data_IF_683732874156
#
_entry.id   IF_683732874156
#
_cell.length_a   1.000
_cell.length_b   1.000
_cell.length_c   1.000
_cell.angle_alpha   90.00
_cell.angle_beta   90.00
_cell.angle_gamma   90.00
#
_symmetry.space_group_name_H-M   'P 1'
#
loop_
_entity.id
_entity.type
_entity.pdbx_description
1 polymer ?
#
# COMPACT_ATOMS: atom_id res chain seq x y z
N UNK A 1 8.11 -51.36 -74.34
CA UNK A 1 8.74 -51.39 -72.55
C UNK A 1 9.03 -49.78 -72.54
N UNK A 2 8.12 -49.22 -71.54
CA UNK A 2 7.79 -49.36 -69.88
C UNK A 2 8.88 -47.93 -69.34
N UNK A 3 8.14 -46.63 -69.67
CA UNK A 3 8.72 -45.87 -68.98
C UNK A 3 7.93 -45.57 -66.91
N UNK A 4 9.11 -45.77 -66.18
CA UNK A 4 8.46 -45.22 -64.40
C UNK A 4 8.40 -43.77 -64.15
N UNK A 5 7.41 -43.85 -64.03
CA UNK A 5 7.53 -41.86 -63.45
C UNK A 5 7.28 -42.15 -62.05
N UNK A 6 8.17 -41.59 -61.14
CA UNK A 6 7.35 -40.73 -59.70
C UNK A 6 8.84 -40.07 -59.23
N UNK A 7 9.27 -38.47 -59.00
CA UNK A 7 8.10 -38.30 -58.04
C UNK A 7 8.97 -38.22 -56.17
N UNK A 8 9.60 -36.64 -56.63
CA UNK A 8 10.03 -36.17 -55.21
C UNK A 8 9.43 -34.81 -55.35
N UNK A 9 9.38 -34.06 -54.13
CA UNK A 9 9.42 -33.97 -52.68
C UNK A 9 8.23 -34.25 -52.23
N UNK A 10 8.78 -34.62 -50.60
CA UNK A 10 7.24 -34.45 -49.64
C UNK A 10 8.45 -33.67 -48.84
N UNK A 11 7.72 -32.40 -48.75
CA UNK A 11 8.31 -31.17 -47.36
C UNK A 11 6.94 -31.53 -46.51
N UNK A 12 6.68 -32.05 -45.33
CA UNK A 12 6.21 -32.25 -44.31
C UNK A 12 6.30 -30.99 -43.34
N UNK A 13 5.86 -30.03 -43.64
CA UNK A 13 5.18 -29.17 -42.34
C UNK A 13 4.44 -29.15 -41.70
N UNK A 14 5.08 -29.18 -40.38
CA UNK A 14 3.68 -28.91 -39.12
C UNK A 14 3.18 -30.17 -38.60
N UNK A 15 3.79 -30.86 -37.49
CA UNK A 15 3.10 -31.40 -36.60
C UNK A 15 4.23 -31.73 -35.48
N UNK A 16 4.52 -30.11 -34.80
CA UNK A 16 5.33 -30.47 -33.67
C UNK A 16 4.83 -29.25 -32.24
N UNK A 17 3.72 -29.11 -32.56
CA UNK A 17 2.73 -28.05 -31.77
C UNK A 17 1.65 -28.39 -31.05
N UNK A 18 1.28 -29.70 -31.16
CA UNK A 18 -0.07 -30.00 -30.53
C UNK A 18 0.47 -30.95 -29.51
N UNK A 19 1.48 -31.28 -28.99
CA UNK A 19 1.91 -32.53 -27.88
C UNK A 19 2.13 -31.23 -26.88
N UNK A 20 3.19 -30.30 -26.81
CA UNK A 20 3.37 -28.89 -25.91
C UNK A 20 2.46 -28.09 -25.65
N UNK A 21 1.61 -28.02 -26.33
CA UNK A 21 0.11 -27.23 -26.17
C UNK A 21 -0.76 -28.23 -25.12
N UNK A 22 -0.28 -29.68 -25.13
CA UNK A 22 -1.03 -30.65 -24.16
C UNK A 22 -0.69 -30.70 -22.55
N UNK A 23 0.37 -30.50 -22.95
CA UNK A 23 1.52 -30.98 -21.68
C UNK A 23 1.55 -29.69 -20.96
N UNK A 24 1.87 -28.53 -21.33
CA UNK A 24 1.64 -27.00 -21.08
C UNK A 24 0.63 -26.37 -21.34
N UNK A 25 -0.33 -26.95 -20.47
CA UNK A 25 -2.08 -27.02 -20.58
C UNK A 25 -2.32 -25.23 -21.31
N UNK A 26 -2.70 -25.29 -22.44
CA UNK A 26 -3.17 -23.66 -22.86
C UNK A 26 -4.10 -22.84 -22.05
N UNK A 27 -4.09 -22.78 -21.37
CA UNK A 27 -4.18 -21.77 -20.43
C UNK A 27 -3.19 -20.13 -20.52
N UNK A 28 -2.97 -19.26 -20.82
CA UNK A 28 -1.99 -18.14 -20.24
C UNK A 28 -2.65 -18.02 -18.97
N UNK A 29 -1.47 -18.49 -18.18
CA UNK A 29 -1.59 -18.49 -16.09
C UNK A 29 -1.89 -17.03 -16.42
N UNK A 30 -2.92 -16.60 -16.55
CA UNK A 30 -3.64 -14.89 -16.24
C UNK A 30 -2.76 -14.67 -15.32
N UNK A 31 -1.46 -13.57 -15.89
CA UNK A 31 -0.57 -13.53 -14.88
C UNK A 31 -1.25 -12.99 -13.72
N UNK A 32 -1.04 -13.36 -12.53
CA UNK A 32 -1.47 -13.24 -11.06
C UNK A 32 -0.64 -11.91 -11.14
N UNK A 33 -2.49 -10.67 -10.86
CA UNK A 33 -2.46 -9.37 -10.50
C UNK A 33 -2.10 -9.05 -8.77
N UNK A 34 -0.94 -9.39 -8.77
CA UNK A 34 -0.09 -9.78 -7.35
C UNK A 34 -0.46 -8.44 -6.56
N UNK A 35 -0.53 -7.51 -7.03
CA UNK A 35 -1.23 -6.10 -6.69
C UNK A 35 -2.88 -5.93 -6.35
N UNK A 36 -3.98 -6.63 -6.93
CA UNK A 36 -5.24 -6.81 -6.44
C UNK A 36 -5.52 -7.36 -5.36
N UNK A 37 -4.62 -8.61 -5.42
CA UNK A 37 -4.57 -9.59 -4.89
C UNK A 37 -4.01 -9.73 -3.20
N UNK A 38 -3.56 -9.12 -3.35
CA UNK A 38 -2.70 -7.98 -1.84
C UNK A 38 -4.08 -6.98 -1.16
N UNK A 39 -4.70 -6.35 -2.00
CA UNK A 39 -5.68 -5.41 -1.95
C UNK A 39 -6.79 -6.15 -0.89
N UNK A 40 -7.44 -7.21 -1.74
CA UNK A 40 -8.12 -8.25 -1.60
C UNK A 40 -8.41 -8.72 -0.07
N UNK A 41 -6.45 -9.54 0.03
CA UNK A 41 -5.88 -10.11 1.17
C UNK A 41 -5.95 -8.83 2.10
N UNK A 42 -5.52 -7.62 2.12
CA UNK A 42 -5.47 -6.71 2.86
C UNK A 42 -6.98 -6.34 3.69
N UNK A 43 -7.75 -6.22 3.07
CA UNK A 43 -9.25 -5.84 2.88
C UNK A 43 -9.91 -7.24 4.10
N UNK A 44 -9.71 -8.68 3.55
CA UNK A 44 -10.25 -9.39 4.21
C UNK A 44 -8.88 -9.59 5.57
N UNK A 45 -7.83 -8.75 6.03
CA UNK A 45 -7.57 -8.82 6.97
C UNK A 45 -5.91 -9.79 7.48
N UNK A 46 -5.50 -10.79 6.56
CA UNK A 46 -5.25 -11.56 5.77
C UNK A 46 -3.78 -10.67 5.46
N UNK A 47 -2.86 -10.36 6.51
CA UNK A 47 -1.71 -9.36 6.35
C UNK A 47 -0.86 -10.01 5.77
N UNK A 48 -0.52 -11.09 6.47
CA UNK A 48 0.89 -12.25 5.85
C UNK A 48 0.64 -12.42 4.59
N UNK A 49 0.03 -13.00 4.16
CA UNK A 49 -0.01 -13.60 2.09
C UNK A 49 -0.44 -11.99 1.70
N UNK A 50 -1.02 -10.76 2.39
CA UNK A 50 -1.13 -9.75 1.47
C UNK A 50 0.35 -8.95 1.17
N UNK A 51 1.29 -9.07 2.43
CA UNK A 51 2.78 -8.74 2.35
C UNK A 51 3.04 -9.46 1.45
N UNK A 52 3.06 -10.35 1.23
CA UNK A 52 3.38 -11.92 0.30
C UNK A 52 3.26 -11.13 -1.30
N UNK A 53 2.32 -10.86 -1.47
CA UNK A 53 1.46 -10.85 -3.17
C UNK A 53 2.09 -9.43 -3.63
N UNK A 54 2.04 -8.43 -2.33
CA UNK A 54 2.55 -7.37 -2.58
C UNK A 54 4.07 -6.95 -2.83
N UNK A 55 5.06 -7.85 -2.42
CA UNK A 55 6.11 -8.13 -2.43
C UNK A 55 6.70 -8.67 -3.84
N UNK A 56 5.41 -9.90 -4.28
CA UNK A 56 5.54 -9.92 -5.84
C UNK A 56 5.62 -9.05 -6.56
N UNK A 57 4.12 -8.60 -6.55
CA UNK A 57 3.76 -6.93 -7.68
C UNK A 57 5.21 -6.10 -7.17
N UNK A 58 5.83 -6.18 -6.01
CA UNK A 58 7.30 -4.75 -6.51
C UNK A 58 7.87 -5.53 -7.46
N UNK A 59 8.46 -6.83 -7.52
CA UNK A 59 9.18 -7.74 -8.17
C UNK A 59 9.07 -7.25 -9.46
N UNK A 60 7.65 -7.04 -9.86
CA UNK A 60 7.32 -6.65 -10.98
C UNK A 60 7.67 -5.16 -11.93
N UNK A 61 7.16 -4.48 -10.72
CA UNK A 61 7.46 -2.88 -10.82
C UNK A 61 8.28 -2.44 -9.67
N UNK A 62 9.83 -2.57 -9.90
CA UNK A 62 11.09 -1.81 -8.78
C UNK A 62 10.60 -0.97 -8.71
N UNK A 63 10.40 -0.65 -7.00
CA UNK A 63 10.18 0.45 -6.33
C UNK A 63 9.16 1.46 -6.90
N UNK A 64 8.15 1.10 -6.89
CA UNK A 64 6.63 1.27 -6.52
C UNK A 64 6.09 1.63 -5.72
N UNK A 65 6.36 3.43 -5.02
CA UNK A 65 5.80 4.24 -4.15
C UNK A 65 4.92 3.43 -3.52
N UNK A 66 3.87 3.33 -3.96
CA UNK A 66 2.04 2.94 -4.34
C UNK A 66 2.41 1.24 -3.17
N UNK A 67 2.90 0.90 -4.04
CA UNK A 67 3.08 -0.57 -3.59
C UNK A 67 3.90 -0.83 -2.16
N UNK A 68 5.20 -0.14 -1.80
CA UNK A 68 6.01 0.57 -0.87
C UNK A 68 5.19 0.97 0.29
N UNK A 69 3.96 1.62 0.03
CA UNK A 69 3.49 1.97 1.24
C UNK A 69 2.56 1.01 1.54
N UNK A 70 1.62 0.20 0.47
CA UNK A 70 1.53 -0.79 1.24
C UNK A 70 1.72 -2.07 2.11
N UNK A 71 3.19 -2.06 1.28
CA UNK A 71 4.15 -3.01 2.15
C UNK A 71 3.94 -2.93 3.54
N UNK A 72 4.54 -1.66 4.27
CA UNK A 72 4.39 -0.62 5.02
C UNK A 72 3.41 -0.97 5.81
N UNK A 73 1.96 -0.38 5.16
CA UNK A 73 0.32 -0.93 6.11
C UNK A 73 0.60 -2.56 6.46
N UNK A 74 1.30 -3.23 5.63
CA UNK A 74 0.89 -4.75 6.31
C UNK A 74 2.34 -5.17 7.54
N UNK A 75 3.45 -4.17 7.01
CA UNK A 75 3.95 -4.51 8.31
C UNK A 75 3.61 -3.72 9.48
N UNK A 76 2.98 -2.77 9.56
CA UNK A 76 1.87 -1.95 10.79
C UNK A 76 0.47 -2.83 11.21
N UNK A 77 0.75 -3.59 10.40
CA UNK A 77 -0.75 -4.36 10.64
C UNK A 77 -0.62 -5.88 11.59
N UNK A 78 0.82 -5.99 11.04
CA UNK A 78 1.70 -6.99 11.69
C UNK A 78 2.24 -7.10 13.02
N UNK A 79 2.47 -5.50 13.14
CA UNK A 79 2.94 -4.93 14.43
C UNK A 79 4.53 -5.21 14.48
N UNK A 80 5.33 -5.73 13.04
CA UNK A 80 6.72 -5.38 12.45
C UNK A 80 6.89 -3.49 12.36
N UNK A 81 7.28 -2.85 13.85
CA UNK A 81 7.03 -1.45 13.81
C UNK A 81 7.96 -0.85 12.63
N UNK A 82 9.39 -1.48 13.50
CA UNK A 82 10.51 -1.17 12.66
C UNK A 82 11.00 -1.12 11.44
N UNK A 83 10.43 -2.42 10.74
CA UNK A 83 10.55 -2.58 8.97
C UNK A 83 9.34 -1.24 8.77
N UNK A 84 8.41 -1.46 8.82
CA UNK A 84 7.34 -0.13 8.47
C UNK A 84 7.61 0.54 8.38
N UNK A 85 8.16 1.22 9.80
CA UNK A 85 9.14 2.65 9.75
C UNK A 85 10.09 2.86 8.46
N UNK A 86 10.97 2.19 8.48
CA UNK A 86 12.22 1.79 7.16
C UNK A 86 11.55 1.97 6.16
N UNK A 87 10.06 1.00 5.61
CA UNK A 87 9.16 1.50 4.46
C UNK A 87 8.94 2.31 4.34
N UNK A 88 8.28 3.08 4.92
CA UNK A 88 7.44 4.31 4.86
C UNK A 88 8.71 5.40 4.29
N UNK A 89 9.62 5.10 5.43
CA UNK A 89 10.59 6.27 4.90
C UNK A 89 11.28 6.34 3.39
N UNK A 90 11.40 5.11 3.28
CA UNK A 90 11.37 4.86 1.83
C UNK A 90 10.82 5.36 0.43
N UNK A 91 9.35 4.92 0.81
CA UNK A 91 8.39 6.05 0.31
C UNK A 91 8.43 7.41 0.44
N UNK A 92 8.78 7.87 1.44
CA UNK A 92 9.26 9.79 1.64
C UNK A 92 10.61 9.84 0.92
N UNK A 93 11.53 9.10 1.00
CA UNK A 93 12.55 9.06 -0.18
C UNK A 93 12.48 9.77 -1.38
N UNK A 94 11.49 8.64 -2.03
CA UNK A 94 11.03 8.58 -3.33
C UNK A 94 9.64 10.05 -3.42
N UNK A 95 8.77 9.78 -2.96
CA UNK A 95 7.59 11.37 -2.62
C UNK A 95 7.73 11.82 -1.39
N UNK A 96 8.19 12.63 -1.17
CA UNK A 96 8.73 13.53 0.23
C UNK A 96 7.01 13.98 0.25
N UNK A 97 6.02 14.07 -0.65
CA UNK A 97 4.55 14.36 -0.60
C UNK A 97 3.78 13.29 -0.27
N UNK A 98 4.01 11.86 0.38
CA UNK A 98 3.23 10.76 0.53
C UNK A 98 2.54 10.68 1.54
N UNK A 99 1.57 11.42 1.59
CA UNK A 99 0.46 11.57 2.98
C UNK A 99 0.48 10.38 3.36
N UNK A 100 0.23 9.19 3.35
CA UNK A 100 -0.53 8.12 3.69
C UNK A 100 1.19 7.97 4.11
N UNK A 101 2.18 7.73 3.73
CA UNK A 101 3.95 7.63 4.45
C UNK A 101 3.76 8.26 5.70
N UNK A 102 3.65 9.50 5.73
CA UNK A 102 3.40 10.83 6.70
C UNK A 102 2.71 9.92 8.01
N UNK A 103 1.62 10.11 7.90
CA UNK A 103 0.45 9.24 8.67
C UNK A 103 1.07 7.99 9.17
N UNK A 104 1.59 7.34 8.47
CA UNK A 104 2.00 5.52 9.05
C UNK A 104 3.12 5.76 10.06
N UNK A 105 4.04 7.16 9.40
CA UNK A 105 5.45 6.90 10.29
C UNK A 105 4.30 7.52 11.83
N UNK A 106 4.12 9.01 11.70
CA UNK A 106 3.33 9.95 12.84
C UNK A 106 3.07 8.58 13.58
N UNK A 107 1.77 7.56 13.76
CA UNK A 107 1.92 6.58 14.22
C UNK A 107 2.31 5.97 14.98
N UNK A 108 3.58 5.19 13.52
CA UNK A 108 4.68 4.29 14.84
C UNK A 108 5.55 5.03 15.69
N UNK A 109 5.70 6.44 15.48
CA UNK A 109 6.95 7.27 15.99
C UNK A 109 5.60 7.47 17.53
N UNK A 110 4.58 7.80 17.67
CA UNK A 110 4.26 7.96 18.57
C UNK A 110 3.90 6.88 19.84
N UNK A 111 3.91 5.79 18.90
CA UNK A 111 3.75 4.68 19.75
C UNK A 111 4.92 4.02 20.14
N UNK A 112 5.91 4.49 19.50
CA UNK A 112 7.89 4.47 20.24
C UNK A 112 7.88 5.95 20.85
N UNK A 113 6.79 6.42 21.50
CA UNK A 113 7.31 7.53 22.22
C UNK A 113 7.87 8.50 21.83
N UNK A 114 8.45 8.78 20.45
CA UNK A 114 8.64 9.91 19.59
C UNK A 114 7.57 11.26 19.43
N UNK A 115 6.89 11.50 20.38
CA UNK A 115 6.23 12.72 20.41
C UNK A 115 6.02 13.70 19.05
N UNK A 116 7.85 14.30 19.59
CA UNK A 116 8.02 15.36 18.81
C UNK A 116 8.06 15.24 17.04
N UNK A 117 8.23 13.76 16.81
CA UNK A 117 8.86 13.32 15.50
C UNK A 117 7.28 13.23 14.94
N UNK A 118 6.27 12.48 15.89
CA UNK A 118 5.27 12.39 15.19
C UNK A 118 4.10 13.34 15.01
N UNK A 119 4.50 15.01 15.92
CA UNK A 119 3.84 16.24 15.24
C UNK A 119 4.06 16.30 14.32
N UNK A 120 5.13 16.49 14.08
CA UNK A 120 5.64 17.32 12.72
C UNK A 120 5.57 15.93 11.57
N UNK A 121 5.21 14.79 11.33
CA UNK A 121 4.08 14.18 10.47
C UNK A 121 3.11 13.96 10.40
N UNK A 122 2.18 14.11 11.09
CA UNK A 122 0.60 14.88 11.32
C UNK A 122 0.53 16.05 10.75
N UNK A 123 1.21 16.87 11.20
CA UNK A 123 1.39 18.29 10.18
C UNK A 123 1.40 18.18 8.86
N UNK A 124 2.40 17.29 8.75
CA UNK A 124 2.76 16.92 6.97
C UNK A 124 1.80 16.39 6.32
N UNK A 125 1.20 15.30 6.82
CA UNK A 125 -0.20 14.62 7.26
C UNK A 125 -1.32 15.68 6.48
N UNK A 126 -1.40 16.53 7.39
CA UNK A 126 -2.46 17.68 7.29
C UNK A 126 -2.03 18.15 6.41
N UNK A 127 -0.92 18.70 5.81
CA UNK A 127 -0.55 19.94 5.06
C UNK A 127 -0.96 19.42 3.45
N UNK A 128 -0.67 18.18 3.19
CA UNK A 128 -0.45 17.36 2.40
C UNK A 128 -1.84 17.26 1.46
N UNK A 129 -3.02 16.97 2.33
CA UNK A 129 -4.51 17.33 2.12
C UNK A 129 -4.80 16.42 1.24
N UNK A 130 -5.09 15.01 2.01
CA UNK A 130 -5.61 13.50 1.50
C UNK A 130 -7.21 14.31 0.67
N UNK A 131 -7.25 14.19 -0.44
CA UNK A 131 -8.75 14.57 -0.92
C UNK A 131 -9.60 13.44 -1.09
N UNK A 132 -9.13 12.23 -0.63
CA UNK A 132 -9.91 10.90 -0.60
C UNK A 132 -10.92 10.67 0.56
N UNK A 133 -12.17 10.58 0.27
CA UNK A 133 -12.71 10.36 1.28
C UNK A 133 -12.50 9.07 2.17
N UNK A 134 -11.85 7.67 1.93
CA UNK A 134 -10.85 6.88 2.48
C UNK A 134 -10.33 7.21 3.26
N UNK A 135 -9.77 8.20 3.23
CA UNK A 135 -8.87 9.32 4.19
C UNK A 135 -9.25 10.51 5.64
N UNK A 136 -10.96 10.24 5.37
CA UNK A 136 -11.20 11.37 6.24
C UNK A 136 -11.31 10.70 7.66
N UNK A 137 -11.00 9.23 8.04
CA UNK A 137 -11.08 8.90 9.42
C UNK A 137 -9.30 9.22 9.62
N UNK A 138 -8.60 8.82 8.77
CA UNK A 138 -7.44 9.08 9.59
C UNK A 138 -6.86 11.00 9.28
N UNK A 139 -7.61 11.85 8.74
CA UNK A 139 -7.57 13.13 9.11
C UNK A 139 -8.51 13.69 9.94
N UNK A 140 -9.21 13.10 10.96
CA UNK A 140 -9.98 13.11 11.91
C UNK A 140 -9.14 12.77 13.05
N UNK A 141 -8.35 11.40 13.12
CA UNK A 141 -7.87 11.31 13.99
C UNK A 141 -6.19 11.98 13.63
N UNK A 142 -5.46 12.12 13.16
CA UNK A 142 -4.51 12.78 13.06
C UNK A 142 -4.97 14.14 13.63
N UNK A 143 -5.90 14.83 13.53
CA UNK A 143 -6.57 16.63 14.25
C UNK A 143 -6.60 16.57 15.40
N UNK A 144 -7.40 15.46 16.00
CA UNK A 144 -7.73 15.03 17.30
C UNK A 144 -6.41 14.94 18.07
N UNK A 145 -5.27 13.82 17.72
CA UNK A 145 -4.23 13.67 17.94
C UNK A 145 -3.14 14.42 18.27
N UNK A 146 -3.37 15.48 17.40
CA UNK A 146 -2.79 16.85 17.35
C UNK A 146 -2.95 17.79 18.12
N UNK A 147 -4.11 18.32 18.76
CA UNK A 147 -5.28 18.67 19.92
C UNK A 147 -4.57 18.24 20.86
N UNK A 148 -4.25 16.87 21.51
CA UNK A 148 -4.03 16.63 22.68
C UNK A 148 -2.40 16.48 22.49
N UNK A 149 -1.95 16.31 21.61
CA UNK A 149 -0.44 16.54 21.44
C UNK A 149 -0.01 18.14 22.14
N UNK A 150 -0.41 18.98 21.39
CA UNK A 150 0.34 20.35 21.93
C UNK A 150 -0.44 21.03 22.90
N UNK A 151 -1.73 20.79 23.36
CA UNK A 151 -2.36 21.12 24.08
C UNK A 151 -3.65 22.07 23.72
N UNK A 152 -3.97 22.32 22.96
CA UNK A 152 -5.11 23.07 22.50
C UNK A 152 -6.40 22.50 23.46
N UNK A 153 -6.83 23.26 24.56
CA UNK A 153 -7.62 23.06 25.09
C UNK A 153 -9.04 22.47 24.88
N UNK A 154 -9.39 21.04 25.01
CA UNK A 154 -11.06 20.29 24.71
C UNK A 154 -12.25 20.88 25.56
N UNK A 155 -11.85 22.06 26.20
CA UNK A 155 -13.20 22.83 26.27
C UNK A 155 -13.00 24.32 27.04
N UNK A 156 -12.65 25.36 25.98
CA UNK A 156 -13.03 26.66 26.66
C UNK A 156 -14.61 26.65 26.37
N UNK A 157 -15.25 26.08 26.80
CA UNK A 157 -16.63 26.78 26.89
C UNK A 157 -16.70 28.52 27.34
N UNK A 158 -17.19 29.17 27.11
CA UNK A 158 -17.29 30.49 27.47
C UNK A 158 -17.96 30.35 29.20
N UNK A 159 -16.42 30.41 30.28
CA UNK A 159 -17.09 30.32 31.51
C UNK A 159 -18.57 31.11 31.66
N UNK A 160 -19.04 31.13 31.97
CA UNK A 160 -20.47 31.65 32.70
C UNK A 160 -19.93 32.56 34.00
N UNK A 161 -20.16 33.64 33.71
CA UNK A 161 -19.67 35.23 34.31
C UNK A 161 -20.44 34.74 35.55
N UNK A 162 -18.85 35.19 36.52
CA UNK A 162 -19.45 34.65 38.66
C UNK A 162 -20.79 35.33 38.41
N UNK A 163 -21.40 34.40 39.76
CA UNK A 163 -22.36 34.79 40.12
C UNK A 163 -23.05 36.31 40.88
N UNK A 164 -21.19 36.58 40.69
CA UNK A 164 -21.24 38.37 41.10
C UNK A 164 -21.68 39.63 40.39
N UNK A 165 -21.50 39.27 39.15
CA UNK A 165 -22.36 40.17 38.00
C UNK A 165 -23.31 40.38 38.04
N UNK A 166 -24.63 40.09 38.69
CA UNK A 166 -25.51 39.96 38.17
C UNK A 166 -26.16 41.36 39.25
N UNK A 167 -25.73 42.64 39.06
CA UNK A 167 -26.71 43.75 39.83
C UNK A 167 -27.02 44.55 38.86
#
# INVERSE_FOLDING_TARGET
MSVPLASYPGRVACSQMAFWNKLFGGGDPQRVDYYNEGLELLADENFHEALTSFRLALKESAGDGVILQQIAICYTRIGMMEEAAKTYRHVLHRDASAAGAHYGLAFILLNGGDTEGAIQHFEFFLACAPEDPEASGHVAHARATLARLLGEPHDSLPEAPPPDELF
#
